data_IF_172092471017
#
_entry.id   IF_172092471017
#
_cell.length_a   1.000
_cell.length_b   1.000
_cell.length_c   1.000
_cell.angle_alpha   90.00
_cell.angle_beta   90.00
_cell.angle_gamma   90.00
#
_symmetry.space_group_name_H-M   'P 1'
#
loop_
_entity.id
_entity.type
_entity.pdbx_description
1 polymer ?
#
# COMPACT_ATOMS: atom_id res chain seq x y z
N UNK A 1 48.40 36.27 34.58
CA UNK A 1 48.22 35.18 33.95
C UNK A 1 46.67 35.01 33.65
N UNK A 2 46.15 35.00 32.42
CA UNK A 2 44.95 34.67 32.11
C UNK A 2 45.07 33.61 31.50
N UNK A 3 43.74 32.64 32.09
CA UNK A 3 43.44 31.22 31.89
C UNK A 3 42.37 31.50 30.58
N UNK A 4 42.96 30.75 29.29
CA UNK A 4 41.61 31.15 28.26
C UNK A 4 40.85 29.49 28.71
N UNK A 5 39.72 29.73 28.68
CA UNK A 5 38.92 27.95 28.80
C UNK A 5 38.13 27.64 27.58
N UNK A 6 39.23 26.78 26.56
CA UNK A 6 38.65 26.09 25.38
C UNK A 6 37.39 25.24 25.24
N UNK A 7 36.35 25.53 25.43
CA UNK A 7 34.69 24.78 25.00
C UNK A 7 35.00 24.45 23.70
N UNK A 8 35.19 22.81 24.22
CA UNK A 8 35.24 21.76 22.97
C UNK A 8 33.74 21.66 22.70
N UNK A 9 33.03 22.32 21.75
CA UNK A 9 31.94 22.10 21.29
C UNK A 9 30.93 20.59 20.37
N UNK A 10 31.34 19.72 21.61
CA UNK A 10 30.63 18.36 20.90
C UNK A 10 29.51 18.32 19.68
N UNK A 11 29.42 18.76 18.40
CA UNK A 11 28.81 18.34 17.44
C UNK A 11 28.40 16.54 17.32
N UNK A 12 26.98 16.40 18.03
CA UNK A 12 26.37 14.90 17.93
C UNK A 12 26.19 15.24 16.64
N UNK A 13 26.29 14.54 15.96
CA UNK A 13 25.82 14.37 14.06
C UNK A 13 24.99 12.78 14.59
N UNK A 14 23.21 13.33 14.65
CA UNK A 14 22.62 12.78 14.49
C UNK A 14 22.95 11.58 12.80
N UNK A 15 23.45 10.63 12.94
CA UNK A 15 23.59 9.28 11.79
C UNK A 15 21.78 9.00 11.79
N UNK A 16 21.19 9.70 11.33
CA UNK A 16 19.88 9.44 10.42
C UNK A 16 20.31 7.71 10.02
N UNK A 17 20.25 6.95 10.72
CA UNK A 17 20.13 5.29 10.13
C UNK A 17 19.61 4.82 9.11
N UNK A 18 19.93 5.37 7.43
CA UNK A 18 19.42 4.95 6.79
C UNK A 18 19.56 3.38 6.55
N UNK A 19 18.35 2.88 7.01
CA UNK A 19 18.31 1.41 6.99
C UNK A 19 18.25 0.80 5.45
N UNK A 20 19.18 0.46 5.37
CA UNK A 20 19.94 -0.57 4.59
C UNK A 20 18.86 -1.06 4.01
N UNK A 21 18.10 -1.20 2.68
CA UNK A 21 16.90 -1.90 1.87
C UNK A 21 17.16 -3.26 1.89
N UNK A 22 16.66 -4.26 2.31
CA UNK A 22 16.98 -6.20 2.19
C UNK A 22 16.76 -6.43 0.93
N UNK A 23 16.85 -5.93 -0.04
CA UNK A 23 16.85 -6.08 -1.91
C UNK A 23 18.02 -6.04 -2.34
N UNK A 24 18.41 -7.37 -3.08
CA UNK A 24 19.44 -7.65 -4.00
C UNK A 24 19.16 -6.45 -5.51
N UNK A 25 18.85 -4.99 -4.93
CA UNK A 25 18.81 -4.01 -5.93
C UNK A 25 20.25 -4.74 -7.51
N UNK A 26 21.17 -5.53 -6.85
CA UNK A 26 22.14 -5.12 -8.16
C UNK A 26 21.73 -6.69 -8.88
N UNK A 27 21.05 -7.57 -8.23
CA UNK A 27 20.64 -8.82 -9.01
C UNK A 27 19.46 -8.15 -10.01
N UNK A 28 18.80 -7.57 -9.97
CA UNK A 28 17.53 -7.17 -10.68
C UNK A 28 18.12 -6.04 -11.33
N UNK A 29 19.53 -4.99 -11.48
CA UNK A 29 20.17 -4.05 -12.28
C UNK A 29 20.83 -5.16 -13.31
N UNK A 30 21.66 -6.18 -12.75
CA UNK A 30 22.07 -7.42 -13.89
C UNK A 30 21.02 -8.01 -14.97
N UNK A 31 19.57 -8.36 -13.92
CA UNK A 31 18.88 -8.70 -14.79
C UNK A 31 18.18 -8.44 -15.94
N UNK A 32 18.00 -6.84 -15.52
CA UNK A 32 17.50 -5.78 -16.30
C UNK A 32 18.67 -5.38 -17.67
N UNK A 33 20.25 -5.25 -17.67
CA UNK A 33 21.17 -5.34 -18.68
C UNK A 33 21.29 -6.47 -19.59
N UNK A 34 21.00 -7.44 -18.70
CA UNK A 34 20.75 -8.98 -19.85
C UNK A 34 19.75 -9.05 -20.26
N UNK A 35 18.74 -8.55 -20.49
CA UNK A 35 17.28 -8.83 -20.96
C UNK A 35 16.89 -10.08 -20.78
N UNK A 36 16.75 -10.08 -19.08
CA UNK A 36 16.71 -11.48 -18.40
C UNK A 36 15.22 -11.11 -17.69
N UNK A 37 14.10 -10.58 -18.61
CA UNK A 37 13.03 -10.36 -18.17
C UNK A 37 12.16 -11.05 -17.78
N UNK A 38 10.76 -10.94 -17.59
CA UNK A 38 9.56 -12.21 -17.30
C UNK A 38 8.46 -11.30 -17.47
N UNK A 39 7.53 -11.83 -17.35
CA UNK A 39 5.62 -11.16 -17.22
C UNK A 39 5.37 -11.41 -15.77
N UNK A 40 4.96 -10.60 -15.02
CA UNK A 40 3.35 -10.97 -14.09
C UNK A 40 2.06 -10.66 -15.16
N UNK A 41 1.25 -11.37 -15.17
CA UNK A 41 -0.17 -11.23 -15.61
C UNK A 41 -1.09 -11.54 -14.35
N UNK A 42 -2.31 -11.03 -14.32
CA UNK A 42 -3.36 -11.78 -13.45
C UNK A 42 -4.73 -11.04 -13.93
N UNK A 43 -5.65 -11.98 -12.52
CA UNK A 43 -6.98 -11.50 -12.40
C UNK A 43 -7.43 -11.31 -11.11
N UNK A 44 -8.27 -9.66 -11.02
CA UNK A 44 -8.74 -9.61 -9.64
C UNK A 44 -10.36 -9.60 -9.96
N UNK A 45 -10.80 -10.94 -9.35
CA UNK A 45 -12.73 -11.20 -9.23
C UNK A 45 -13.18 -11.78 -8.17
N UNK A 46 -14.47 -11.91 -8.11
CA UNK A 46 -14.74 -11.91 -7.11
C UNK A 46 -15.30 -13.19 -7.48
N UNK A 47 -14.84 -14.52 -6.79
CA UNK A 47 -15.15 -16.22 -7.33
C UNK A 47 -16.97 -16.37 -7.28
N UNK A 48 -17.38 -17.43 -8.30
CA UNK A 48 -18.76 -17.38 -8.56
C UNK A 48 -19.49 -18.17 -7.04
N UNK A 49 -20.97 -17.88 -7.09
CA UNK A 49 -21.16 -17.81 -5.95
C UNK A 49 -21.82 -19.60 -6.17
N UNK A 50 -22.12 -19.68 -7.49
CA UNK A 50 -23.26 -21.01 -7.81
C UNK A 50 -22.28 -21.86 -9.10
N UNK A 51 -22.12 -22.62 -9.46
CA UNK A 51 -21.49 -23.73 -10.06
C UNK A 51 -21.41 -22.87 -11.69
N UNK A 52 -22.68 -22.17 -12.25
CA UNK A 52 -23.00 -21.85 -13.09
C UNK A 52 -22.87 -20.44 -13.64
N UNK A 53 -22.63 -19.44 -13.01
CA UNK A 53 -22.49 -18.20 -12.53
C UNK A 53 -21.13 -17.95 -12.96
N UNK A 54 -20.67 -16.62 -13.85
CA UNK A 54 -20.03 -16.26 -14.14
C UNK A 54 -18.84 -15.33 -12.86
N UNK A 55 -17.40 -15.75 -12.91
CA UNK A 55 -16.72 -14.76 -11.76
C UNK A 55 -16.94 -13.22 -12.29
N UNK A 56 -16.81 -12.43 -11.22
CA UNK A 56 -17.23 -10.79 -11.35
C UNK A 56 -16.15 -10.28 -11.13
N UNK A 57 -15.39 -9.63 -12.28
CA UNK A 57 -14.31 -8.80 -12.29
C UNK A 57 -14.60 -7.83 -11.42
N UNK A 58 -13.79 -7.70 -10.84
CA UNK A 58 -13.23 -6.50 -9.86
C UNK A 58 -12.23 -5.48 -10.88
N UNK A 59 -13.05 -4.20 -11.20
CA UNK A 59 -12.46 -3.27 -12.03
C UNK A 59 -11.87 -2.22 -11.04
N UNK A 60 -11.28 -1.54 -11.53
CA UNK A 60 -10.24 -0.01 -10.94
C UNK A 60 -9.55 -0.63 -9.46
N UNK A 61 -8.92 -2.00 -9.72
CA UNK A 61 -8.14 -1.94 -8.38
C UNK A 61 -6.72 -1.53 -8.74
N UNK A 62 -6.06 -1.09 -7.90
CA UNK A 62 -4.81 -1.04 -8.17
C UNK A 62 -3.69 -1.92 -8.07
N UNK A 63 -2.77 -2.25 -8.87
CA UNK A 63 -1.71 -3.40 -8.46
C UNK A 63 -0.72 -3.20 -8.44
N UNK A 64 0.25 -3.04 -7.94
CA UNK A 64 1.70 -2.44 -7.69
C UNK A 64 2.78 -4.16 -7.50
N UNK A 65 4.03 -4.02 -8.13
CA UNK A 65 4.75 -4.96 -8.57
C UNK A 65 5.84 -4.17 -7.50
N UNK A 66 6.27 -4.92 -6.59
CA UNK A 66 7.55 -4.55 -5.66
C UNK A 66 8.79 -5.30 -5.69
N UNK A 67 10.02 -5.17 -5.38
CA UNK A 67 10.98 -6.55 -5.14
C UNK A 67 10.69 -7.10 -4.03
N UNK A 68 11.07 -7.98 -3.62
CA UNK A 68 10.57 -8.33 -2.35
C UNK A 68 11.62 -8.32 -1.28
N UNK A 69 11.42 -7.51 -0.32
CA UNK A 69 12.11 -7.17 1.22
C UNK A 69 11.53 -8.51 2.39
N UNK A 70 12.41 -8.82 2.94
CA UNK A 70 11.85 -9.53 4.50
C UNK A 70 11.38 -8.82 5.59
N UNK A 71 12.49 -7.64 5.44
CA UNK A 71 12.02 -6.48 6.17
C UNK A 71 10.86 -5.87 6.22
N UNK A 72 10.05 -5.68 4.82
CA UNK A 72 8.45 -5.12 4.61
C UNK A 72 7.40 -6.35 5.38
N UNK A 73 8.08 -7.39 4.46
CA UNK A 73 7.06 -8.81 4.46
C UNK A 73 6.45 -8.39 6.24
N UNK A 74 7.71 -8.87 6.90
CA UNK A 74 7.69 -8.53 8.37
C UNK A 74 6.91 -7.42 8.67
N UNK A 75 6.98 -6.53 8.79
CA UNK A 75 5.83 -5.39 9.26
C UNK A 75 4.18 -5.18 8.73
N UNK A 76 4.36 -5.75 7.63
CA UNK A 76 2.85 -5.91 6.90
C UNK A 76 2.32 -6.92 7.91
N UNK A 77 3.13 -8.46 7.93
CA UNK A 77 2.44 -9.16 8.96
C UNK A 77 1.95 -8.98 10.66
N UNK A 78 2.96 -8.03 11.16
CA UNK A 78 2.63 -7.89 12.32
C UNK A 78 1.40 -6.16 12.58
N UNK A 79 1.56 -5.59 11.65
CA UNK A 79 0.15 -4.54 11.12
C UNK A 79 -0.88 -5.51 11.16
N UNK A 80 -1.08 -6.73 10.48
CA UNK A 80 -2.13 -7.33 10.04
C UNK A 80 -2.22 -8.23 11.79
N UNK A 81 -1.48 -8.97 12.10
CA UNK A 81 -1.49 -9.28 13.21
C UNK A 81 -2.15 -8.93 14.53
N UNK A 82 -2.03 -7.25 14.68
CA UNK A 82 -2.65 -6.72 15.49
C UNK A 82 -3.66 -5.66 15.15
N UNK A 83 -4.13 -5.84 14.23
CA UNK A 83 -5.50 -5.22 13.48
C UNK A 83 -6.71 -5.19 14.27
N UNK A 84 -6.92 -6.46 14.74
CA UNK A 84 -8.12 -7.06 16.08
C UNK A 84 -7.93 -6.68 17.11
N UNK A 85 -6.80 -6.06 17.62
CA UNK A 85 -6.35 -6.05 19.14
C UNK A 85 -7.29 -5.08 19.81
N UNK A 86 -8.09 -3.90 19.11
CA UNK A 86 -8.76 -2.77 19.39
C UNK A 86 -9.78 -2.40 18.06
N UNK A 87 -10.42 -1.69 18.66
CA UNK A 87 -11.38 -0.72 17.57
C UNK A 87 -10.43 0.15 16.57
N UNK A 88 -9.50 0.87 17.37
CA UNK A 88 -8.79 1.80 16.63
C UNK A 88 -7.79 1.12 16.61
N UNK A 89 -7.02 -0.01 16.44
CA UNK A 89 -6.37 -0.92 16.02
C UNK A 89 -6.81 -1.07 14.29
N UNK A 90 -8.42 -1.41 14.33
CA UNK A 90 -8.53 -1.86 13.25
C UNK A 90 -9.18 -0.95 12.20
N UNK A 91 -9.45 0.44 13.00
CA UNK A 91 -9.63 1.85 11.82
C UNK A 91 -8.47 2.37 11.26
N UNK A 92 -7.12 2.12 12.04
CA UNK A 92 -5.94 2.85 11.63
C UNK A 92 -5.41 1.61 10.95
N UNK A 93 -5.38 0.34 11.11
CA UNK A 93 -4.00 -1.00 10.35
C UNK A 93 -4.41 -0.28 9.17
N UNK A 94 -5.29 -0.29 8.02
CA UNK A 94 -5.00 -0.26 6.55
C UNK A 94 -4.73 1.14 6.65
N UNK A 95 -4.79 2.23 6.71
CA UNK A 95 -3.82 3.74 6.98
C UNK A 95 -2.71 3.27 7.16
N UNK A 96 -1.84 2.27 7.87
CA UNK A 96 -0.55 2.08 8.32
C UNK A 96 -0.40 1.25 7.57
N UNK A 97 -0.97 0.38 7.22
CA UNK A 97 -0.54 -0.93 5.93
C UNK A 97 0.14 0.06 4.75
N UNK A 98 -1.09 1.17 3.80
CA UNK A 98 -0.94 2.03 3.11
C UNK A 98 0.85 2.96 2.89
N UNK A 99 1.15 3.10 4.05
CA UNK A 99 1.99 4.38 4.75
C UNK A 99 3.35 3.87 4.91
N UNK A 100 3.18 1.85 5.37
CA UNK A 100 4.18 1.54 5.02
C UNK A 100 4.60 0.89 3.57
N UNK A 101 3.20 0.39 2.95
CA UNK A 101 3.75 0.28 1.38
C UNK A 101 4.65 1.51 1.18
N UNK A 102 3.88 2.98 1.20
CA UNK A 102 4.24 3.93 0.58
C UNK A 102 6.10 4.38 0.84
N UNK A 103 5.96 4.01 2.32
CA UNK A 103 7.66 4.22 2.72
C UNK A 103 8.52 3.17 2.08
N UNK A 104 8.13 2.13 1.45
CA UNK A 104 8.88 0.93 1.08
C UNK A 104 8.86 1.49 -0.24
N UNK A 105 8.26 1.90 -0.87
CA UNK A 105 8.24 2.45 -2.00
C UNK A 105 9.27 3.77 -2.38
N UNK A 106 9.12 4.60 -1.50
CA UNK A 106 10.00 5.58 -1.52
C UNK A 106 11.75 5.28 -1.22
N UNK A 107 11.95 4.18 -0.43
CA UNK A 107 13.16 3.35 -0.03
C UNK A 107 13.93 2.93 -1.07
N UNK A 108 12.62 2.50 -1.73
CA UNK A 108 13.29 1.93 -2.98
C UNK A 108 14.15 2.99 -4.37
N UNK A 109 12.82 4.04 -4.39
CA UNK A 109 13.37 5.10 -5.22
C UNK A 109 14.30 5.85 -4.68
N UNK A 110 14.89 6.10 -3.42
CA UNK A 110 15.82 6.49 -3.09
C UNK A 110 17.25 5.58 -3.28
N UNK A 111 17.15 4.33 -3.00
CA UNK A 111 17.99 3.50 -3.67
C UNK A 111 18.36 3.82 -4.83
N UNK A 112 17.86 4.57 -5.85
CA UNK A 112 17.99 4.18 -7.19
C UNK A 112 17.42 3.36 -8.31
N UNK A 113 16.62 2.90 -7.69
CA UNK A 113 15.73 1.30 -8.37
C UNK A 113 14.19 1.70 -8.49
N UNK A 114 13.62 3.01 -9.08
CA UNK A 114 12.64 3.71 -9.50
C UNK A 114 11.72 2.86 -10.25
N UNK A 115 12.74 2.05 -11.18
CA UNK A 115 11.84 0.80 -12.08
C UNK A 115 11.57 -0.01 -11.87
N UNK A 116 12.01 -0.14 -10.64
CA UNK A 116 11.35 -1.63 -10.04
C UNK A 116 10.10 -1.25 -9.26
N UNK A 117 9.82 -0.03 -9.38
CA UNK A 117 8.40 0.20 -8.72
C UNK A 117 7.28 -0.12 -9.87
N UNK A 118 6.42 -0.92 -9.89
CA UNK A 118 5.40 -0.91 -11.10
C UNK A 118 4.15 -0.81 -10.72
N UNK A 119 3.70 0.22 -10.90
CA UNK A 119 1.83 -0.12 -10.53
C UNK A 119 0.98 0.11 -11.74
N UNK A 120 -0.06 -1.30 -11.90
CA UNK A 120 -1.32 -0.89 -12.71
C UNK A 120 -2.62 -0.34 -12.29
N UNK A 121 -3.37 -0.32 -12.76
CA UNK A 121 -4.97 -0.50 -12.56
C UNK A 121 -5.47 -1.37 -13.57
N UNK A 122 -6.21 -2.18 -12.86
CA UNK A 122 -7.20 -3.38 -13.34
C UNK A 122 -8.22 -3.10 -14.61
N UNK A 123 -8.05 -3.60 -15.74
CA UNK A 123 -8.53 -3.56 -16.64
C UNK A 123 -10.76 -3.87 -16.32
N UNK A 124 -11.43 -3.47 -17.14
CA UNK A 124 -12.95 -3.98 -17.22
C UNK A 124 -13.36 -5.58 -16.70
N UNK A 125 -12.69 -6.31 -16.94
CA UNK A 125 -12.62 -7.40 -17.34
C UNK A 125 -11.58 -8.11 -15.90
N UNK A 126 -11.19 -6.97 -14.77
CA UNK A 126 -10.41 -7.81 -13.99
C UNK A 126 -8.96 -8.02 -14.27
N UNK A 127 -8.39 -7.55 -15.15
CA UNK A 127 -7.01 -8.68 -15.94
C UNK A 127 -6.09 -6.62 -15.39
N UNK A 128 -4.88 -7.46 -15.34
CA UNK A 128 -3.37 -6.52 -14.68
C UNK A 128 -2.47 -7.11 -15.42
N UNK A 129 -1.35 -6.73 -15.93
CA UNK A 129 -0.10 -7.32 -16.24
C UNK A 129 1.13 -6.40 -16.23
N UNK A 130 2.07 -6.41 -15.80
CA UNK A 130 3.31 -6.14 -15.79
C UNK A 130 4.33 -6.72 -16.34
N UNK A 131 4.77 -6.24 -17.68
CA UNK A 131 5.73 -7.01 -18.72
C UNK A 131 6.92 -6.31 -18.61
N UNK A 132 8.12 -7.24 -19.21
CA UNK A 132 9.72 -6.67 -19.04
C UNK A 132 10.04 -6.37 -17.31
N UNK A 133 9.25 -7.35 -16.90
CA UNK A 133 9.86 -7.54 -15.47
C UNK A 133 11.44 -7.91 -15.31
N UNK A 134 12.34 -7.28 -14.66
CA UNK A 134 13.44 -8.16 -14.33
C UNK A 134 13.37 -9.63 -13.61
N UNK A 135 14.00 -10.60 -14.11
CA UNK A 135 13.38 -11.53 -12.94
C UNK A 135 14.01 -11.70 -11.62
N UNK A 136 13.60 -12.47 -10.70
CA UNK A 136 13.73 -12.04 -9.03
C UNK A 136 11.93 -12.33 -8.70
N UNK A 137 12.62 -11.77 -7.63
CA UNK A 137 11.76 -12.35 -6.10
C UNK A 137 10.62 -10.90 -6.43
N UNK A 138 9.48 -11.33 -6.71
CA UNK A 138 8.51 -9.96 -6.52
C UNK A 138 7.26 -9.91 -5.59
N UNK A 139 6.61 -8.72 -4.95
CA UNK A 139 5.70 -8.98 -4.15
C UNK A 139 4.65 -7.86 -5.10
N UNK A 140 3.58 -8.50 -5.30
CA UNK A 140 2.48 -8.36 -6.16
C UNK A 140 1.17 -8.08 -4.89
N UNK A 141 1.52 -6.53 -4.79
CA UNK A 141 0.11 -5.85 -4.04
C UNK A 141 -1.04 -5.31 -4.73
N UNK A 142 -2.21 -6.01 -4.63
CA UNK A 142 -3.45 -5.78 -4.74
C UNK A 142 -4.02 -4.90 -4.15
N UNK A 143 -5.21 -3.58 -4.28
CA UNK A 143 -6.27 -2.71 -3.77
C UNK A 143 -6.98 -2.77 -4.34
N UNK A 144 -8.36 -2.41 -2.95
CA UNK A 144 -9.53 -2.47 -3.91
C UNK A 144 -10.31 -1.27 -2.55
N UNK A 145 -10.86 0.02 -3.08
CA UNK A 145 -11.44 0.72 -2.07
C UNK A 145 -12.74 0.69 -2.21
N UNK A 146 -13.66 0.54 -1.73
CA UNK A 146 -15.02 1.09 -1.71
C UNK A 146 -15.78 1.78 -1.01
N UNK A 147 -16.51 2.67 -1.19
CA UNK A 147 -17.15 3.71 -0.38
C UNK A 147 -18.69 3.26 -0.12
N UNK A 148 -18.54 3.69 1.52
CA UNK A 148 -20.05 3.26 2.26
C UNK A 148 -20.48 4.42 2.78
N UNK A 149 -21.28 5.52 2.23
CA UNK A 149 -22.05 6.29 2.73
C UNK A 149 -22.22 6.28 4.10
N UNK A 150 -22.13 6.83 5.01
CA UNK A 150 -22.48 7.37 6.52
C UNK A 150 -23.87 7.03 5.81
N UNK A 151 -25.11 6.59 6.68
CA UNK A 151 -26.25 7.36 7.29
C UNK A 151 -26.14 8.50 8.43
N UNK A 152 -25.45 9.53 8.41
CA UNK A 152 -25.53 11.07 8.87
C UNK A 152 -26.88 10.90 9.66
N UNK A 153 -27.07 11.60 10.83
CA UNK A 153 -28.07 11.70 11.17
C UNK A 153 -28.16 13.42 11.17
N UNK A 154 -29.43 13.64 10.57
CA UNK A 154 -29.08 15.35 10.62
C UNK A 154 -29.35 15.95 11.20
N UNK A 155 -28.28 16.78 11.10
CA UNK A 155 -27.43 18.07 12.06
C UNK A 155 -28.12 18.76 11.86
N UNK A 156 -29.10 19.41 13.59
CA UNK A 156 -29.95 20.42 13.20
C UNK A 156 -29.11 21.74 13.00
N UNK A 157 -29.34 22.13 11.94
CA UNK A 157 -28.68 23.83 11.47
C UNK A 157 -28.47 24.57 12.25
N UNK A 158 -29.11 24.94 13.65
CA UNK A 158 -28.67 25.86 14.70
C UNK A 158 -27.42 25.78 15.46
N UNK A 159 -26.50 24.44 15.15
CA UNK A 159 -25.24 24.50 15.64
C UNK A 159 -24.68 24.91 15.43
N UNK A 160 -24.19 24.54 13.68
CA UNK A 160 -23.44 25.26 13.00
C UNK A 160 -22.63 26.66 12.80
N UNK A 161 -23.41 27.66 13.32
CA UNK A 161 -23.04 28.85 13.50
C UNK A 161 -22.60 29.21 14.65
N UNK A 162 -22.14 28.48 15.92
CA UNK A 162 -21.96 29.18 17.32
C UNK A 162 -20.51 28.01 17.52
N UNK A 163 -20.49 26.91 16.97
CA UNK A 163 -18.87 26.24 17.56
C UNK A 163 -18.24 25.29 16.39
N UNK A 164 -16.79 25.20 16.39
CA UNK A 164 -16.04 24.67 15.61
C UNK A 164 -16.59 23.36 15.76
N UNK A 165 -17.71 23.11 14.72
CA UNK A 165 -17.90 21.24 15.31
C UNK A 165 -16.60 20.63 14.66
N UNK A 166 -16.68 19.07 15.28
CA UNK A 166 -15.39 18.54 15.02
C UNK A 166 -15.68 17.67 13.60
N UNK A 167 -14.59 17.23 12.77
CA UNK A 167 -15.00 16.62 11.11
C UNK A 167 -16.35 15.53 11.25
N UNK A 168 -17.07 16.36 10.22
CA UNK A 168 -18.01 15.04 10.14
C UNK A 168 -17.96 13.95 9.73
N UNK A 169 -18.01 13.31 10.22
CA UNK A 169 -17.90 11.55 9.65
C UNK A 169 -19.33 11.22 8.19
N UNK A 170 -18.72 11.34 7.11
CA UNK A 170 -19.17 10.96 5.88
C UNK A 170 -19.54 9.64 5.31
N UNK A 171 -18.17 8.72 5.69
CA UNK A 171 -18.61 7.76 5.55
C UNK A 171 -16.76 6.32 5.82
N UNK A 172 -17.04 5.75 5.24
CA UNK A 172 -15.86 4.94 5.11
C UNK A 172 -15.35 4.22 3.97
N UNK A 173 -14.44 3.82 3.61
CA UNK A 173 -13.94 3.15 2.51
C UNK A 173 -13.56 1.54 3.03
N UNK A 174 -14.34 0.98 2.09
CA UNK A 174 -13.76 -0.63 2.75
C UNK A 174 -12.63 -1.17 2.36
N UNK A 175 -11.67 -1.28 2.82
CA UNK A 175 -10.17 -1.35 2.26
C UNK A 175 -10.18 -3.14 1.82
N UNK A 176 -10.08 -3.48 0.67
CA UNK A 176 -9.42 -4.75 0.37
C UNK A 176 -7.90 -5.02 0.11
N UNK A 177 -6.88 -5.53 0.50
CA UNK A 177 -5.32 -5.79 -0.07
C UNK A 177 -5.10 -7.34 -0.24
N UNK A 178 -4.50 -7.46 -1.26
CA UNK A 178 -4.36 -9.05 -1.62
C UNK A 178 -2.51 -8.66 -1.86
N UNK A 179 -2.05 -9.65 -1.25
CA UNK A 179 -0.42 -9.86 -0.88
C UNK A 179 0.01 -11.33 -1.51
N UNK A 180 1.01 -10.94 -2.87
CA UNK A 180 1.14 -12.81 -3.34
C UNK A 180 3.48 -12.17 -3.48
N UNK A 181 3.78 -13.41 -2.64
CA UNK A 181 4.79 -13.07 -3.49
C UNK A 181 5.14 -14.31 -4.44
N UNK A 182 6.14 -13.38 -5.93
CA UNK A 182 5.69 -14.23 -7.51
C UNK A 182 7.36 -14.54 -7.53
N UNK A 183 7.98 -15.47 -7.83
CA UNK A 183 9.57 -15.76 -8.06
C UNK A 183 9.04 -15.82 -9.77
N UNK A 184 9.92 -15.09 -10.43
CA UNK A 184 10.23 -14.86 -11.75
C UNK A 184 11.47 -15.47 -12.16
N UNK A 185 11.46 -15.88 -13.51
CA UNK A 185 12.51 -16.78 -14.73
C UNK A 185 12.47 -16.07 -15.45
N UNK A 186 13.70 -16.21 -16.53
CA UNK A 186 13.85 -14.92 -17.87
C UNK A 186 12.84 -15.99 -18.32
N UNK A 187 12.32 -15.04 -19.33
CA UNK A 187 11.64 -15.80 -20.77
C UNK A 187 10.22 -16.59 -20.06
N UNK A 188 9.61 -16.04 -18.71
CA UNK A 188 8.50 -17.10 -18.21
C UNK A 188 7.66 -16.01 -17.85
N UNK A 189 6.22 -16.15 -18.12
CA UNK A 189 4.93 -15.64 -17.30
C UNK A 189 4.74 -16.26 -16.06
N UNK A 190 4.38 -14.96 -15.15
CA UNK A 190 3.75 -16.08 -13.53
C UNK A 190 2.30 -15.52 -14.04
N UNK A 191 1.33 -16.21 -13.22
CA UNK A 191 0.16 -16.28 -13.27
C UNK A 191 -0.55 -15.94 -11.71
N UNK A 192 -1.20 -14.45 -11.59
CA UNK A 192 -1.62 -13.97 -10.53
C UNK A 192 -3.12 -13.66 -10.13
N UNK A 193 -3.78 -14.72 -9.11
CA UNK A 193 -5.36 -14.68 -9.05
C UNK A 193 -5.35 -13.93 -7.34
N UNK A 194 -6.19 -13.07 -7.87
CA UNK A 194 -6.71 -11.88 -6.75
C UNK A 194 -8.38 -12.11 -6.27
N UNK A 195 -9.03 -12.68 -5.48
CA UNK A 195 -10.07 -13.27 -5.25
C UNK A 195 -10.79 -12.59 -3.94
N UNK A 196 -11.68 -12.57 -3.90
CA UNK A 196 -12.32 -12.82 -2.54
C UNK A 196 -12.36 -13.24 -1.63
N UNK A 197 -11.84 -14.66 -1.99
CA UNK A 197 -11.26 -15.48 -1.15
C UNK A 197 -10.12 -15.43 -0.51
N UNK A 198 -9.17 -15.23 -1.22
CA UNK A 198 -7.59 -14.81 -1.04
C UNK A 198 -7.15 -13.58 -0.81
N UNK A 199 -8.13 -12.46 -0.41
CA UNK A 199 -7.83 -10.97 0.46
C UNK A 199 -6.85 -11.56 1.87
N UNK A 200 -5.88 -10.81 1.54
CA UNK A 200 -4.81 -10.74 2.16
C UNK A 200 -5.04 -9.83 3.77
N UNK A 201 -5.67 -8.97 3.62
CA UNK A 201 -6.19 -8.13 5.04
C UNK A 201 -7.61 -7.69 4.02
N UNK A 202 -8.69 -7.45 4.90
CA UNK A 202 -9.61 -6.44 4.92
C UNK A 202 -9.76 -5.41 5.90
N UNK A 203 -9.66 -4.13 5.84
CA UNK A 203 -10.35 -3.28 7.01
C UNK A 203 -10.93 -2.12 6.57
N UNK A 204 -10.91 -0.76 6.96
CA UNK A 204 -11.60 0.30 6.84
C UNK A 204 -11.16 1.58 6.82
N UNK A 205 -11.24 2.60 6.13
CA UNK A 205 -10.35 4.40 6.23
C UNK A 205 -11.60 5.01 6.67
N UNK A 206 -12.13 5.77 7.63
CA UNK A 206 -12.90 6.32 8.02
C UNK A 206 -12.77 8.07 6.63
N UNK A 207 -13.99 8.28 6.40
CA UNK A 207 -13.69 9.37 5.79
C UNK A 207 -14.72 10.73 6.21
N UNK A 208 -13.86 11.71 6.85
CA UNK A 208 -14.04 13.08 7.55
C UNK A 208 -13.72 13.86 6.98
N UNK A 209 -14.94 14.70 6.66
CA UNK A 209 -15.05 16.30 6.23
C UNK A 209 -14.91 17.31 7.04
N UNK A 210 -13.88 18.69 7.30
CA UNK A 210 -14.03 19.39 7.80
C UNK A 210 -15.21 20.35 7.18
N UNK A 211 -16.50 20.53 8.35
CA UNK A 211 -17.46 21.90 7.74
C UNK A 211 -16.46 22.72 7.31
N UNK A 212 -16.68 23.15 6.18
CA UNK A 212 -16.05 24.57 5.82
C UNK A 212 -17.15 25.58 6.30
N UNK A 213 -16.79 26.28 7.44
CA UNK A 213 -17.69 27.28 7.73
C UNK A 213 -18.71 28.23 6.68
N UNK A 214 -19.54 29.02 7.73
CA UNK A 214 -20.37 29.67 6.10
C UNK A 214 -19.48 30.30 5.40
N UNK A 215 -19.57 30.36 3.92
CA UNK A 215 -19.31 31.23 2.68
C UNK A 215 -19.75 32.40 3.04
N UNK A 216 -18.49 33.29 3.64
CA UNK A 216 -18.84 34.69 3.69
C UNK A 216 -19.27 35.07 2.61
#
# INVERSE_FOLDING_TARGET
MKTVALAAVLVLAAASGVRALDVDLKAYDAAGRAAATATIAGRVFTERSKPNAPDMPIAHAVVVALPRSEAFLRQLVELRAHARDSVDAYRDTATKMRRARETYEREVWEAGAADLVRTTSVDAKGRFEFADLPAGRWLVWGTHSEFVEARSPKSMARDRDRFRLPPRFVGYYNERAWLREVDTTPGTAATVELTDRNVWFAGVVEDRVLDAGPRR
#
